data_IF_635195766880
#
_entry.id   IF_635195766880
#
_cell.length_a   1.000
_cell.length_b   1.000
_cell.length_c   1.000
_cell.angle_alpha   90.00
_cell.angle_beta   90.00
_cell.angle_gamma   90.00
#
_symmetry.space_group_name_H-M   'P 1'
#
loop_
_entity.id
_entity.type
_entity.pdbx_description
1 polymer ?
#
# COMPACT_ATOMS: atom_id res chain seq x y z
N UNK A 1 -11.48 10.90 -24.17
CA UNK A 1 -11.03 9.71 -23.39
C UNK A 1 -10.04 10.46 -21.86
N UNK A 2 -10.53 9.65 -20.96
CA UNK A 2 -10.25 10.44 -19.57
C UNK A 2 -8.57 9.82 -19.20
N UNK A 3 -7.25 10.26 -19.58
CA UNK A 3 -6.77 10.24 -19.06
C UNK A 3 -6.71 9.96 -18.26
N UNK A 4 -6.51 8.36 -17.40
CA UNK A 4 -6.00 7.67 -16.00
C UNK A 4 -4.92 8.28 -16.11
N UNK A 5 -4.19 9.65 -15.63
CA UNK A 5 -3.22 10.34 -15.15
C UNK A 5 -2.68 9.39 -13.63
N UNK A 6 -2.76 8.07 -14.07
CA UNK A 6 -1.99 7.18 -13.14
C UNK A 6 -0.40 7.95 -12.38
N UNK A 7 -0.39 8.62 -11.02
CA UNK A 7 0.66 9.01 -10.95
C UNK A 7 1.69 8.54 -11.11
N UNK A 8 1.75 7.08 -12.01
CA UNK A 8 3.32 6.34 -11.81
C UNK A 8 3.76 5.47 -10.41
N UNK A 9 2.18 5.10 -9.69
CA UNK A 9 2.20 4.49 -8.78
C UNK A 9 1.01 3.60 -8.88
N UNK A 10 1.06 2.41 -8.07
CA UNK A 10 -0.09 0.99 -8.43
C UNK A 10 -1.53 1.36 -7.45
N UNK A 11 -1.32 2.46 -6.94
CA UNK A 11 -2.63 2.98 -6.26
C UNK A 11 -2.76 2.00 -5.36
N UNK A 12 -1.78 1.62 -4.50
CA UNK A 12 -1.34 0.58 -3.34
C UNK A 12 0.18 1.11 -2.81
N UNK A 13 -0.32 1.44 -1.67
CA UNK A 13 0.79 2.12 -0.34
C UNK A 13 1.99 1.04 -0.21
N UNK A 14 1.49 -0.21 -0.09
CA UNK A 14 2.25 -1.44 0.39
C UNK A 14 3.04 -1.87 -1.28
N UNK A 15 2.17 -1.62 -1.97
CA UNK A 15 2.87 -2.24 -2.82
C UNK A 15 3.91 -1.30 -3.84
N UNK A 16 3.52 -0.13 -3.53
CA UNK A 16 4.58 0.71 -4.13
C UNK A 16 5.79 0.72 -3.38
N UNK A 17 5.80 0.37 -1.93
CA UNK A 17 6.88 0.59 -1.22
C UNK A 17 7.53 -0.96 -1.47
N UNK A 18 7.06 -1.86 -1.63
CA UNK A 18 7.60 -3.12 -2.24
C UNK A 18 8.32 -3.05 -3.78
N UNK A 19 7.47 -2.08 -4.60
CA UNK A 19 8.18 -1.65 -5.67
C UNK A 19 9.91 -0.90 -5.70
N UNK A 20 9.66 0.30 -4.59
CA UNK A 20 10.79 0.97 -4.06
C UNK A 20 11.74 -0.16 -3.13
N UNK A 21 11.57 -0.86 -2.97
CA UNK A 21 12.42 -1.83 -2.25
C UNK A 21 13.20 -2.39 -2.93
N UNK A 22 12.42 -3.09 -4.17
CA UNK A 22 13.35 -3.62 -5.71
C UNK A 22 13.94 -2.55 -5.73
N UNK A 23 14.11 -1.49 -6.00
CA UNK A 23 15.15 -0.49 -6.88
C UNK A 23 16.10 -0.12 -5.68
N UNK A 24 16.60 -0.41 -4.87
CA UNK A 24 17.74 -1.45 -3.94
C UNK A 24 18.94 -2.51 -4.23
N UNK A 25 18.29 -2.90 -5.22
CA UNK A 25 18.84 -4.52 -5.70
C UNK A 25 20.12 -3.96 -6.84
N UNK A 26 20.08 -2.56 -7.36
CA UNK A 26 21.06 -2.01 -8.37
C UNK A 26 22.17 -1.96 -7.30
N UNK A 27 21.82 -1.35 -6.17
CA UNK A 27 23.32 -1.28 -5.19
C UNK A 27 23.47 -2.93 -4.70
N UNK A 28 22.70 -3.86 -4.53
CA UNK A 28 23.41 -4.61 -3.88
C UNK A 28 24.40 -6.09 -4.44
N UNK A 29 25.02 -6.53 -4.01
CA UNK A 29 25.35 -7.71 -4.50
C UNK A 29 24.56 -9.01 -4.72
N UNK A 30 24.82 -9.64 -5.96
CA UNK A 30 23.70 -10.64 -6.49
C UNK A 30 22.97 -11.31 -5.17
N UNK A 31 24.08 -12.24 -4.20
CA UNK A 31 23.80 -12.99 -2.66
C UNK A 31 22.93 -12.49 -2.43
N UNK A 32 23.08 -10.63 -2.21
CA UNK A 32 21.59 -10.21 -1.10
C UNK A 32 20.39 -9.90 -1.90
N UNK A 33 20.33 -10.32 -3.09
CA UNK A 33 19.21 -9.73 -3.84
C UNK A 33 18.07 -11.26 -3.36
N UNK A 34 18.09 -12.45 -2.85
CA UNK A 34 17.78 -13.51 -2.55
C UNK A 34 16.38 -13.21 -1.32
N UNK A 35 17.18 -12.30 -0.54
CA UNK A 35 16.27 -11.87 0.96
C UNK A 35 15.85 -10.70 0.52
N UNK A 36 15.49 -10.12 -0.12
CA UNK A 36 15.10 -8.63 -0.80
C UNK A 36 13.83 -9.11 -1.29
N UNK A 37 14.14 -10.26 -2.38
CA UNK A 37 12.82 -10.67 -3.11
C UNK A 37 11.92 -11.52 -2.06
N UNK A 38 12.51 -12.34 -1.31
CA UNK A 38 11.60 -13.31 -0.80
C UNK A 38 10.69 -12.33 0.71
N UNK A 39 11.47 -10.89 1.09
CA UNK A 39 10.81 -9.96 1.56
C UNK A 39 9.52 -9.20 0.97
N UNK A 40 9.87 -8.99 0.00
CA UNK A 40 8.89 -8.23 -1.07
C UNK A 40 7.60 -9.57 -1.12
N UNK A 41 8.10 -10.93 -1.83
CA UNK A 41 6.70 -11.84 -1.91
C UNK A 41 6.20 -11.74 -0.80
N UNK A 42 6.62 -11.80 0.37
CA UNK A 42 5.80 -12.20 2.20
C UNK A 42 5.03 -10.73 1.70
N UNK A 43 5.55 -9.63 1.51
CA UNK A 43 4.35 -8.19 1.74
C UNK A 43 3.76 -8.32 0.55
N UNK A 44 3.65 -8.63 -0.36
CA UNK A 44 2.72 -8.89 -1.53
C UNK A 44 2.02 -9.69 -1.35
N UNK A 45 2.22 -11.16 -0.53
CA UNK A 45 1.21 -11.95 -0.23
C UNK A 45 0.46 -11.40 1.00
N UNK A 46 0.91 -11.56 2.06
CA UNK A 46 0.12 -10.54 2.88
C UNK A 46 -1.08 -9.59 2.35
N UNK A 47 -0.42 -9.07 1.43
CA UNK A 47 -1.52 -7.98 0.96
C UNK A 47 -2.73 -8.58 0.44
N UNK A 48 -2.46 -9.66 -0.27
CA UNK A 48 -3.43 -10.10 -0.88
C UNK A 48 -3.74 -11.52 -0.67
N UNK A 49 -3.60 -11.82 0.68
CA UNK A 49 -4.23 -12.68 1.53
C UNK A 49 -5.00 -12.04 2.64
N UNK A 50 -5.02 -10.69 2.76
CA UNK A 50 -5.32 -10.35 3.80
C UNK A 50 -6.42 -9.08 4.05
N UNK A 51 -7.95 -9.24 4.41
CA UNK A 51 -9.13 -8.38 4.17
C UNK A 51 -8.56 -7.18 3.47
N UNK A 52 -8.76 -5.99 2.82
CA UNK A 52 -8.84 -5.19 2.69
C UNK A 52 -8.90 -4.36 4.15
N UNK A 53 -8.02 -3.83 4.69
CA UNK A 53 -8.22 -2.86 5.85
C UNK A 53 -9.04 -2.32 6.09
N UNK A 54 -10.02 -2.28 6.54
CA UNK A 54 -11.36 -1.35 6.45
C UNK A 54 -11.05 -0.41 7.34
N UNK A 55 -10.11 0.75 6.14
CA UNK A 55 -9.89 2.12 7.20
C UNK A 55 -10.44 3.29 6.02
N UNK A 56 -11.26 3.26 5.47
CA UNK A 56 -12.45 4.38 5.20
C UNK A 56 -13.92 4.49 5.57
N UNK A 57 -13.79 4.01 6.81
CA UNK A 57 -14.66 4.38 8.18
C UNK A 57 -14.38 4.99 9.00
N UNK A 58 -13.62 6.61 8.34
CA UNK A 58 -13.44 7.72 9.56
C UNK A 58 -14.50 8.78 9.14
N UNK A 59 -15.96 7.61 8.25
CA UNK A 59 -16.58 8.59 8.22
C UNK A 59 -17.16 9.29 9.45
N UNK A 60 -16.72 10.50 9.49
CA UNK A 60 -17.40 11.61 9.91
C UNK A 60 -18.69 10.95 11.03
N UNK A 61 -18.13 11.00 12.15
CA UNK A 61 -18.92 11.25 13.68
C UNK A 61 -19.00 12.67 13.56
N UNK A 62 -19.94 13.87 12.88
CA UNK A 62 -20.59 14.84 12.57
C UNK A 62 -21.15 15.04 13.93
N UNK A 63 -21.30 15.87 14.34
CA UNK A 63 -21.61 16.96 15.57
C UNK A 63 -23.06 16.91 15.10
N UNK A 64 -24.06 15.70 15.17
CA UNK A 64 -25.70 16.37 15.59
C UNK A 64 -25.95 16.38 16.89
N UNK A 65 -25.58 18.16 16.82
CA UNK A 65 -26.10 19.00 17.77
C UNK A 65 -27.77 18.89 18.34
N UNK A 66 -28.54 19.74 19.32
CA UNK A 66 -29.62 20.09 19.68
C UNK A 66 -30.59 18.30 20.03
N UNK A 67 -31.27 18.79 21.30
CA UNK A 67 -31.51 19.49 22.29
C UNK A 67 -33.20 19.01 22.71
N UNK A 68 -33.62 19.66 23.61
CA UNK A 68 -35.02 19.30 24.24
C UNK A 68 -34.52 17.98 25.70
N UNK A 69 -35.97 18.64 26.36
CA UNK A 69 -35.81 19.22 27.00
C UNK A 69 -36.39 18.20 28.72
#
# INVERSE_FOLDING_TARGET
>A
MRELTDDGGTGDAQVDEAVRTLETLDGLPVHEHAAVYERVHQVLQDRLTGEPDAHDDQEAADGFGDGEG
#
